data_IF_592132605702
#
_entry.id   IF_592132605702
#
_cell.length_a   1.000
_cell.length_b   1.000
_cell.length_c   1.000
_cell.angle_alpha   90.00
_cell.angle_beta   90.00
_cell.angle_gamma   90.00
#
_symmetry.space_group_name_H-M   'P 1'
#
loop_
_entity.id
_entity.type
_entity.pdbx_description
1 polymer ?
#
# COMPACT_ATOMS: atom_id res chain seq x y z
N UNK A 1 35.65 5.04 -25.78
CA UNK A 1 34.21 4.65 -27.31
C UNK A 1 33.49 3.56 -26.61
N UNK A 2 32.14 3.06 -27.53
CA UNK A 2 31.45 2.17 -27.07
C UNK A 2 30.65 3.21 -25.73
N UNK A 3 29.04 3.42 -26.01
CA UNK A 3 28.61 3.91 -27.00
C UNK A 3 27.07 4.59 -26.85
N UNK A 4 27.15 6.05 -26.16
CA UNK A 4 25.83 6.44 -25.88
C UNK A 4 25.30 6.60 -27.35
N UNK A 5 24.21 5.72 -27.23
CA UNK A 5 23.20 5.59 -27.80
C UNK A 5 21.70 6.45 -27.88
N UNK A 6 21.57 7.40 -28.18
CA UNK A 6 20.49 7.89 -29.01
C UNK A 6 19.10 7.14 -27.99
N UNK A 7 18.51 7.85 -27.37
CA UNK A 7 17.28 7.87 -26.75
C UNK A 7 16.67 8.47 -28.44
N UNK A 8 15.88 7.49 -29.48
CA UNK A 8 14.84 8.32 -30.35
C UNK A 8 14.04 8.84 -30.00
N UNK A 9 14.52 9.97 -30.35
CA UNK A 9 13.19 11.53 -29.88
C UNK A 9 12.16 11.03 -30.64
N UNK A 10 11.09 10.41 -29.90
CA UNK A 10 9.62 10.94 -30.81
C UNK A 10 9.30 11.60 -29.92
N UNK A 11 8.82 13.00 -30.79
CA UNK A 11 8.04 13.91 -31.20
C UNK A 11 6.99 14.18 -30.06
N UNK A 12 7.46 14.88 -28.51
CA UNK A 12 6.66 14.80 -27.73
C UNK A 12 4.84 15.25 -27.99
N UNK A 13 4.63 15.88 -29.19
CA UNK A 13 3.51 16.48 -29.93
C UNK A 13 2.55 15.38 -30.51
N UNK A 14 3.04 13.95 -30.44
CA UNK A 14 1.97 13.05 -30.62
C UNK A 14 1.40 12.40 -29.94
N UNK A 15 1.56 12.39 -28.39
CA UNK A 15 1.21 11.41 -27.49
C UNK A 15 -0.02 11.74 -27.68
N UNK A 16 -0.92 10.07 -27.33
CA UNK A 16 -2.87 10.51 -27.88
C UNK A 16 -3.05 10.23 -25.92
N UNK A 17 -4.05 11.63 -25.84
CA UNK A 17 -4.80 11.79 -24.89
C UNK A 17 -5.07 10.00 -23.61
N UNK A 18 -5.28 10.54 -22.86
CA UNK A 18 -5.54 8.93 -22.37
C UNK A 18 -6.63 8.92 -22.63
N UNK A 19 -7.05 7.36 -23.24
CA UNK A 19 -8.24 6.80 -23.75
C UNK A 19 -8.53 5.95 -22.02
N UNK A 20 -9.91 6.52 -21.74
CA UNK A 20 -10.69 6.00 -20.40
C UNK A 20 -10.60 4.85 -20.61
N UNK A 21 -10.80 4.20 -19.56
CA UNK A 21 -10.60 2.52 -19.34
C UNK A 21 -11.64 1.61 -20.55
N UNK A 22 -10.35 0.86 -20.49
CA UNK A 22 -10.82 -0.01 -22.01
C UNK A 22 -11.84 -0.77 -21.70
N UNK A 23 -13.48 -0.72 -22.72
CA UNK A 23 -14.78 -1.21 -22.45
C UNK A 23 -14.62 -2.76 -23.29
N UNK A 24 -13.50 -3.00 -23.83
CA UNK A 24 -14.08 -4.49 -25.03
C UNK A 24 -12.91 -5.56 -24.09
N UNK A 25 -13.72 -6.95 -23.86
CA UNK A 25 -13.06 -7.51 -23.16
C UNK A 25 -11.30 -8.25 -23.16
N UNK A 26 -11.15 -7.98 -24.66
CA UNK A 26 -9.74 -7.74 -25.27
C UNK A 26 -9.05 -6.71 -24.68
N UNK A 27 -9.39 -5.29 -24.38
CA UNK A 27 -8.82 -4.59 -24.42
C UNK A 27 -8.52 -4.78 -22.50
N UNK A 28 -9.44 -5.01 -22.00
CA UNK A 28 -9.69 -5.10 -20.54
C UNK A 28 -8.29 -6.05 -19.96
N UNK A 29 -8.48 -7.38 -20.85
CA UNK A 29 -7.48 -8.25 -20.42
C UNK A 29 -6.11 -7.65 -21.08
N UNK A 30 -5.39 -7.10 -22.46
CA UNK A 30 -4.26 -6.47 -22.61
C UNK A 30 -3.83 -5.40 -21.47
N UNK A 31 -5.01 -4.57 -20.69
CA UNK A 31 -4.47 -3.74 -19.99
C UNK A 31 -3.94 -4.40 -18.91
N UNK A 32 -4.95 -5.44 -18.41
CA UNK A 32 -4.13 -6.00 -17.06
C UNK A 32 -2.97 -7.09 -17.32
N UNK A 33 -2.96 -7.19 -18.38
CA UNK A 33 -1.71 -7.94 -18.73
C UNK A 33 0.14 -6.97 -18.47
N UNK A 34 -0.49 -5.56 -19.33
CA UNK A 34 0.78 -4.51 -19.34
C UNK A 34 0.86 -4.45 -17.31
N UNK A 35 -0.18 -4.26 -17.08
CA UNK A 35 -0.35 -3.86 -15.43
C UNK A 35 0.74 -4.99 -14.55
N UNK A 36 0.49 -6.38 -14.37
CA UNK A 36 1.02 -7.10 -14.13
C UNK A 36 2.20 -7.51 -14.53
N UNK A 37 2.78 -7.21 -15.98
CA UNK A 37 4.20 -7.05 -16.38
C UNK A 37 5.15 -5.94 -15.47
N UNK A 38 4.20 -4.78 -15.50
CA UNK A 38 4.49 -3.65 -15.06
C UNK A 38 5.17 -3.60 -13.29
N UNK A 39 4.24 -4.67 -12.96
CA UNK A 39 4.67 -4.63 -11.17
C UNK A 39 5.64 -5.82 -11.22
N UNK A 40 6.25 -6.71 -11.66
CA UNK A 40 7.00 -7.80 -12.59
C UNK A 40 8.82 -6.69 -12.50
N UNK A 41 8.27 -6.08 -13.49
CA UNK A 41 9.46 -4.94 -13.95
C UNK A 41 9.75 -4.30 -12.65
N UNK A 42 8.94 -3.71 -12.13
CA UNK A 42 8.95 -2.73 -11.00
C UNK A 42 9.77 -3.21 -10.08
N UNK A 43 9.26 -4.09 -9.18
CA UNK A 43 9.67 -5.26 -8.31
C UNK A 43 11.36 -5.84 -8.54
N UNK A 44 11.14 -6.36 -10.03
CA UNK A 44 12.53 -6.58 -10.31
C UNK A 44 14.07 -5.43 -10.49
N UNK A 45 13.67 -4.70 -10.85
CA UNK A 45 14.24 -3.46 -11.27
C UNK A 45 14.47 -2.12 -10.75
N UNK A 46 13.57 -1.94 -9.82
CA UNK A 46 13.10 -0.71 -8.83
C UNK A 46 12.54 0.02 -10.27
N UNK A 47 11.75 1.44 -9.71
CA UNK A 47 10.60 2.36 -10.17
C UNK A 47 11.74 3.20 -11.04
N UNK A 48 12.77 3.65 -10.56
CA UNK A 48 13.68 4.60 -11.09
C UNK A 48 14.46 4.13 -12.40
N UNK A 49 15.38 2.81 -11.83
CA UNK A 49 16.07 2.07 -13.29
C UNK A 49 14.92 1.34 -14.25
N UNK A 50 13.90 1.06 -14.19
CA UNK A 50 13.03 0.49 -15.25
C UNK A 50 12.64 1.41 -16.45
N UNK A 51 12.57 0.71 -17.42
CA UNK A 51 11.98 1.42 -18.66
C UNK A 51 10.43 0.88 -19.25
N UNK A 52 10.18 1.38 -19.49
CA UNK A 52 8.41 1.47 -21.06
C UNK A 52 8.87 0.19 -21.27
N UNK A 53 10.15 0.01 -22.00
CA UNK A 53 10.55 -1.20 -23.18
C UNK A 53 10.35 -1.86 -22.27
N UNK A 54 11.17 -2.51 -21.02
CA UNK A 54 10.92 -3.17 -19.92
C UNK A 54 9.45 -4.20 -19.88
N UNK A 55 8.70 -3.06 -19.43
CA UNK A 55 7.55 -3.44 -19.59
C UNK A 55 7.06 -3.98 -20.54
N UNK A 56 7.22 -3.31 -21.96
CA UNK A 56 6.45 -3.97 -23.05
C UNK A 56 6.97 -4.92 -23.53
N UNK A 57 8.45 -5.55 -23.08
CA UNK A 57 8.83 -6.90 -23.49
C UNK A 57 8.15 -7.86 -22.79
N UNK A 58 8.54 -7.30 -20.93
CA UNK A 58 7.27 -8.33 -20.12
C UNK A 58 6.15 -8.53 -20.02
N UNK A 59 5.10 -7.48 -21.36
CA UNK A 59 3.97 -7.83 -21.60
C UNK A 59 3.67 -8.52 -22.71
N UNK A 60 5.00 -9.03 -23.58
CA UNK A 60 4.86 -9.09 -24.94
C UNK A 60 3.93 -8.67 -25.57
N UNK A 61 4.19 -7.17 -25.48
CA UNK A 61 3.49 -6.34 -26.47
C UNK A 61 4.62 -5.13 -26.85
N UNK A 62 4.05 -4.66 -28.54
CA UNK A 62 4.69 -3.48 -28.93
C UNK A 62 4.78 -2.02 -27.59
N UNK A 63 5.56 -0.95 -28.06
CA UNK A 63 5.32 -0.04 -27.34
C UNK A 63 4.24 0.93 -27.75
N UNK A 64 4.27 0.96 -29.41
CA UNK A 64 1.98 1.43 -29.56
C UNK A 64 0.98 0.68 -28.68
N UNK A 65 1.12 -0.45 -28.73
CA UNK A 65 0.32 -1.39 -27.42
C UNK A 65 0.26 -0.45 -25.93
N UNK A 66 1.14 -0.19 -25.56
CA UNK A 66 1.18 0.78 -24.58
C UNK A 66 0.24 1.71 -24.28
N UNK A 67 1.35 2.94 -25.25
CA UNK A 67 0.33 3.93 -25.35
C UNK A 67 -1.02 3.93 -25.68
N UNK A 68 -1.79 2.89 -25.86
CA UNK A 68 -3.06 2.39 -26.28
C UNK A 68 -3.92 2.88 -24.51
N UNK A 69 -3.32 2.46 -23.80
CA UNK A 69 -3.99 2.40 -22.42
C UNK A 69 -3.00 3.14 -21.33
N UNK A 70 -1.71 3.09 -21.38
CA UNK A 70 -1.17 4.34 -20.66
C UNK A 70 -0.07 5.38 -21.25
N UNK A 71 0.28 6.63 -20.72
CA UNK A 71 0.93 7.83 -21.30
C UNK A 71 2.28 7.94 -20.86
N UNK A 72 2.35 7.17 -19.83
CA UNK A 72 3.29 7.31 -18.93
C UNK A 72 3.72 6.06 -17.66
N UNK A 73 5.27 5.97 -17.16
CA UNK A 73 5.27 5.46 -16.52
C UNK A 73 5.08 5.44 -14.52
N UNK A 74 4.93 6.56 -14.74
CA UNK A 74 3.85 7.27 -13.65
C UNK A 74 2.35 6.20 -13.79
N UNK A 75 1.93 6.56 -14.62
CA UNK A 75 0.72 5.92 -14.80
C UNK A 75 0.02 4.62 -14.85
N UNK A 76 1.08 3.92 -15.31
CA UNK A 76 1.16 2.61 -15.08
C UNK A 76 1.57 2.09 -13.55
N UNK A 77 2.02 2.95 -13.40
CA UNK A 77 2.44 2.65 -11.75
C UNK A 77 1.58 3.04 -10.52
N UNK A 78 0.73 3.77 -10.89
CA UNK A 78 -0.63 4.06 -10.43
C UNK A 78 -1.52 3.08 -10.39
N UNK A 79 -1.65 2.51 -11.29
CA UNK A 79 -2.22 1.40 -11.95
C UNK A 79 -2.09 -0.10 -11.36
N UNK A 80 -0.87 0.01 -10.71
CA UNK A 80 -0.22 -1.15 -10.22
C UNK A 80 -0.68 -1.48 -8.84
N UNK A 81 -0.18 -0.05 -8.40
CA UNK A 81 -0.92 0.79 -7.15
C UNK A 81 -2.44 0.38 -6.78
N UNK A 82 -3.18 0.22 -7.78
CA UNK A 82 -4.65 0.13 -7.39
C UNK A 82 -4.96 -1.00 -7.90
N UNK A 83 -3.95 -1.66 -8.62
CA UNK A 83 -4.59 -3.55 -8.70
C UNK A 83 -4.45 -3.70 -7.34
N UNK A 84 -3.23 -3.78 -7.00
CA UNK A 84 -2.40 -4.58 -4.94
C UNK A 84 -3.13 -3.72 -4.40
N UNK A 85 -4.62 -3.26 -4.67
CA UNK A 85 -4.54 -1.99 -3.55
C UNK A 85 -5.53 -2.97 -3.09
N UNK A 86 -6.48 -3.62 -3.29
CA UNK A 86 -7.25 -5.16 -2.21
C UNK A 86 -6.54 -6.09 -2.22
N UNK A 87 -5.26 -6.01 -2.33
CA UNK A 87 -4.02 -6.97 -1.73
C UNK A 87 -3.29 -6.18 -0.52
N UNK A 88 -3.24 -5.00 -0.68
CA UNK A 88 -2.36 -4.54 0.26
C UNK A 88 -3.47 -3.51 1.28
N UNK A 89 -4.58 -3.18 1.27
CA UNK A 89 -5.53 -2.93 2.19
C UNK A 89 -5.56 -3.80 2.77
N UNK A 90 -5.00 -3.28 4.54
CA UNK A 90 -5.83 -4.20 5.51
C UNK A 90 -7.33 -4.98 5.22
N UNK A 91 -7.52 -6.03 5.05
CA UNK A 91 -8.59 -6.77 4.95
C UNK A 91 -9.38 -5.79 6.24
N UNK A 92 -10.33 -4.94 5.81
CA UNK A 92 -10.58 -3.78 7.59
C UNK A 92 -10.89 -4.54 8.48
N UNK A 93 -10.79 -4.77 9.47
CA UNK A 93 -10.83 -5.03 11.00
C UNK A 93 -12.08 -5.95 10.80
N UNK A 94 -11.06 -7.41 10.85
CA UNK A 94 -11.96 -8.82 10.54
C UNK A 94 -13.04 -8.26 11.73
N UNK A 95 -14.69 -8.55 10.72
CA UNK A 95 -15.86 -9.47 10.99
C UNK A 95 -15.51 -10.21 12.90
N UNK A 96 -14.56 -10.30 13.56
CA UNK A 96 -14.51 -10.49 14.90
C UNK A 96 -15.45 -9.89 15.52
N UNK A 97 -16.91 -9.95 16.09
CA UNK A 97 -17.92 -9.14 16.67
C UNK A 97 -16.79 -8.68 17.53
N UNK A 98 -17.13 -7.28 17.53
CA UNK A 98 -16.22 -6.20 18.00
C UNK A 98 -17.09 -5.81 19.54
N UNK A 99 -17.68 -6.62 20.22
CA UNK A 99 -18.47 -6.48 21.36
C UNK A 99 -17.47 -7.94 22.72
N UNK A 100 -16.89 -9.02 22.05
CA UNK A 100 -16.47 -10.18 22.70
C UNK A 100 -15.55 -9.89 23.27
N UNK A 101 -14.30 -9.72 22.62
CA UNK A 101 -12.88 -9.24 22.91
C UNK A 101 -11.80 -8.15 22.44
N UNK A 102 -11.79 -6.94 22.75
CA UNK A 102 -11.47 -6.07 21.99
C UNK A 102 -9.57 -6.23 22.30
N UNK A 103 -9.05 -7.76 22.88
CA UNK A 103 -7.48 -7.90 22.56
C UNK A 103 -7.24 -8.68 21.51
N UNK A 104 -8.58 -9.15 21.14
CA UNK A 104 -8.86 -10.62 20.16
C UNK A 104 -8.45 -9.73 18.64
N UNK A 105 -9.57 -8.90 18.51
CA UNK A 105 -9.49 -7.53 17.93
C UNK A 105 -7.82 -6.73 17.31
N UNK A 106 -7.47 -6.52 17.77
CA UNK A 106 -6.46 -5.89 18.10
C UNK A 106 -5.56 -7.19 17.43
N UNK A 107 -5.12 -7.96 18.10
CA UNK A 107 -4.16 -8.97 17.88
C UNK A 107 -4.30 -9.32 15.79
N UNK A 108 -5.90 -9.76 15.59
CA UNK A 108 -5.99 -10.59 14.64
C UNK A 108 -5.90 -9.29 13.30
N UNK A 109 -6.04 -8.10 13.48
CA UNK A 109 -6.15 -6.73 12.71
C UNK A 109 -4.30 -6.65 12.62
N UNK A 110 -3.16 -6.59 14.05
CA UNK A 110 -2.10 -6.55 13.79
C UNK A 110 -1.52 -7.53 12.88
N UNK A 111 -2.34 -8.62 13.00
CA UNK A 111 -1.43 -10.39 12.10
C UNK A 111 -1.95 -9.93 10.51
N UNK A 112 -3.08 -9.11 10.85
CA UNK A 112 -3.71 -8.90 8.71
C UNK A 112 -2.41 -8.50 8.00
N UNK A 113 -2.46 -7.15 8.92
CA UNK A 113 -1.52 -6.15 8.54
C UNK A 113 -0.15 -6.72 8.41
N UNK A 114 0.64 -7.20 9.45
CA UNK A 114 1.48 -7.82 8.81
C UNK A 114 1.99 -8.94 7.91
N UNK A 115 1.30 -9.61 8.02
CA UNK A 115 1.13 -10.54 6.63
C UNK A 115 0.25 -10.24 5.76
N UNK A 116 -0.47 -9.43 5.26
CA UNK A 116 -0.60 -8.62 3.66
C UNK A 116 1.02 -7.81 3.89
N UNK A 117 2.01 -7.04 4.69
CA UNK A 117 2.46 -6.07 4.48
C UNK A 117 3.88 -7.33 3.46
N UNK A 118 3.94 -8.53 4.50
CA UNK A 118 5.00 -9.41 4.07
C UNK A 118 5.21 -9.78 2.72
N UNK A 119 3.93 -10.10 2.12
CA UNK A 119 3.53 -10.50 0.65
C UNK A 119 3.82 -9.33 -0.56
N UNK A 120 3.62 -8.49 0.22
CA UNK A 120 4.03 -6.92 -0.77
C UNK A 120 5.11 -5.77 -0.26
N UNK A 121 5.98 -6.39 0.52
CA UNK A 121 7.13 -5.74 1.23
C UNK A 121 7.87 -4.64 -0.11
N UNK A 122 7.80 -5.20 -0.85
CA UNK A 122 8.82 -4.87 -2.07
C UNK A 122 7.82 -3.20 -2.66
N UNK A 123 7.01 -3.86 -2.96
CA UNK A 123 5.86 -3.13 -3.60
C UNK A 123 5.67 -1.85 -2.60
N UNK A 124 5.44 -2.01 -1.28
CA UNK A 124 5.44 -0.94 -0.10
C UNK A 124 6.58 0.02 0.00
N UNK A 125 7.72 -0.66 -0.72
CA UNK A 125 9.07 0.41 -0.48
C UNK A 125 9.09 1.17 -1.79
N UNK A 126 8.97 0.51 -2.70
CA UNK A 126 8.46 1.18 -4.04
C UNK A 126 7.81 2.30 -4.08
N UNK A 127 6.08 2.36 -3.44
CA UNK A 127 5.27 3.34 -3.26
C UNK A 127 6.02 4.53 -2.19
N UNK A 128 6.86 4.23 -1.39
CA UNK A 128 7.36 4.81 -0.73
C UNK A 128 8.59 6.05 -1.33
N UNK A 129 9.76 5.23 -1.92
CA UNK A 129 10.47 5.58 -3.08
C UNK A 129 9.74 6.82 -3.73
N UNK A 130 8.57 6.52 -4.60
CA UNK A 130 8.06 7.17 -5.81
C UNK A 130 7.59 8.09 -4.88
N UNK A 131 6.83 8.40 -3.98
CA UNK A 131 6.11 9.36 -3.13
C UNK A 131 7.14 10.78 -2.35
N UNK A 132 8.19 10.36 -2.41
CA UNK A 132 9.58 11.14 -1.90
C UNK A 132 9.55 12.09 -2.93
N UNK A 133 9.53 11.96 -4.51
CA UNK A 133 10.03 12.31 -5.51
C UNK A 133 8.77 13.03 -6.45
N UNK A 134 7.48 12.41 -5.81
CA UNK A 134 6.65 12.66 -6.82
C UNK A 134 5.53 13.11 -5.93
N UNK A 135 4.55 14.43 -6.32
CA UNK A 135 3.47 14.59 -5.50
C UNK A 135 2.19 13.92 -5.76
N UNK A 136 1.84 13.38 -6.51
CA UNK A 136 0.44 13.04 -6.88
C UNK A 136 0.63 11.78 -5.97
N UNK A 137 1.60 10.85 -6.07
CA UNK A 137 2.06 9.62 -5.22
C UNK A 137 1.95 9.67 -3.86
N UNK A 138 2.81 11.30 -3.36
CA UNK A 138 2.55 11.71 -1.87
C UNK A 138 1.33 12.14 -1.61
N UNK A 139 0.18 12.76 -2.46
CA UNK A 139 -1.05 12.91 -1.94
C UNK A 139 -1.69 11.39 -1.99
N UNK A 140 -1.48 10.45 -2.04
CA UNK A 140 -2.23 9.40 -2.24
C UNK A 140 -1.92 9.04 -1.36
N UNK A 141 -0.89 8.43 -0.92
CA UNK A 141 0.12 8.23 0.51
C UNK A 141 -0.62 8.35 1.49
N UNK A 142 -0.68 10.26 1.31
CA UNK A 142 -1.49 10.59 2.66
C UNK A 142 -3.15 10.24 2.67
N UNK A 143 -4.02 10.18 1.86
CA UNK A 143 -5.41 9.76 1.80
C UNK A 143 -5.28 8.34 2.40
N UNK A 144 -4.78 7.61 1.70
CA UNK A 144 -4.42 6.27 2.29
C UNK A 144 -4.60 6.33 4.01
N UNK A 145 -3.41 6.84 4.27
CA UNK A 145 -2.86 6.93 6.02
C UNK A 145 -4.47 7.43 6.61
N UNK A 146 -4.46 8.65 6.09
CA UNK A 146 -5.91 9.26 6.44
C UNK A 146 -7.03 8.81 6.47
N UNK A 147 -7.66 7.85 5.54
CA UNK A 147 -8.35 7.33 5.60
C UNK A 147 -8.64 5.85 6.46
N UNK A 148 -7.44 5.06 7.15
CA UNK A 148 -6.77 4.47 8.00
C UNK A 148 -7.34 5.18 9.09
N UNK A 149 -6.95 6.30 9.59
CA UNK A 149 -6.55 7.05 10.92
C UNK A 149 -7.77 7.03 11.53
N UNK A 150 -9.01 7.85 10.36
CA UNK A 150 -10.18 7.78 10.42
C UNK A 150 -11.09 6.44 10.51
N UNK A 151 -10.70 5.54 10.41
CA UNK A 151 -11.37 4.18 10.14
C UNK A 151 -11.16 3.54 11.96
N UNK A 152 -9.89 3.31 12.05
CA UNK A 152 -9.30 3.13 13.72
C UNK A 152 -9.72 4.56 14.96
N UNK A 153 -10.03 5.55 14.77
CA UNK A 153 -10.48 6.32 15.42
C UNK A 153 -11.94 5.98 15.61
N UNK A 154 -12.63 6.00 14.69
CA UNK A 154 -14.45 5.12 14.69
C UNK A 154 -14.36 4.00 15.90
N UNK A 155 -13.42 3.10 15.34
CA UNK A 155 -13.59 2.16 16.40
C UNK A 155 -12.93 2.15 18.50
N UNK A 156 -11.89 2.63 18.34
CA UNK A 156 -11.86 3.98 19.03
C UNK A 156 -12.87 4.37 19.75
N UNK A 157 -12.98 5.32 19.33
CA UNK A 157 -14.58 6.11 19.53
C UNK A 157 -15.59 5.44 20.23
N UNK A 158 -16.23 4.10 19.17
CA UNK A 158 -17.18 2.98 19.99
C UNK A 158 -16.57 2.52 21.71
N UNK A 159 -15.48 2.12 21.35
CA UNK A 159 -14.71 1.60 22.71
C UNK A 159 -14.79 2.75 24.00
N UNK A 160 -14.61 3.77 23.51
CA UNK A 160 -14.65 4.80 24.38
C UNK A 160 -16.17 4.82 25.17
N UNK A 161 -17.32 4.90 23.67
CA UNK A 161 -18.55 5.29 24.10
C UNK A 161 -19.22 3.88 25.14
N UNK A 162 -18.38 2.42 24.89
CA UNK A 162 -18.61 1.27 25.91
C UNK A 162 -18.38 1.38 27.47
N UNK A 163 -17.24 2.99 27.38
CA UNK A 163 -16.04 2.24 28.61
C UNK A 163 -15.43 1.59 28.72
N UNK A 164 -14.66 0.72 27.62
CA UNK A 164 -14.11 -0.19 27.75
C UNK A 164 -12.26 0.88 27.57
N UNK A 165 -11.92 1.67 26.66
CA UNK A 165 -11.20 2.14 26.62
C UNK A 165 -10.78 3.63 27.51
N UNK A 166 -9.73 4.32 27.43
CA UNK A 166 -9.45 5.59 27.80
C UNK A 166 -10.08 6.89 27.39
N UNK A 167 -11.22 7.58 27.92
CA UNK A 167 -11.73 8.45 27.71
C UNK A 167 -11.33 9.61 27.31
N UNK A 168 -9.93 10.02 27.77
CA UNK A 168 -9.29 11.13 27.42
C UNK A 168 -8.07 11.43 26.31
N UNK A 169 -8.42 10.06 25.67
CA UNK A 169 -7.68 9.66 24.11
C UNK A 169 -7.78 10.46 23.10
N UNK A 170 -7.42 11.15 22.58
CA UNK A 170 -7.84 12.19 21.08
C UNK A 170 -7.60 10.85 20.38
N UNK A 171 -9.29 10.03 19.50
CA UNK A 171 -8.76 8.70 18.90
C UNK A 171 -8.63 8.97 17.34
N UNK A 172 -8.59 10.51 16.74
CA UNK A 172 -7.60 10.31 15.60
C UNK A 172 -6.22 10.42 15.48
N UNK A 173 -5.76 10.98 16.64
CA UNK A 173 -4.11 11.47 16.99
C UNK A 173 -3.14 9.56 17.52
N UNK A 174 -4.13 8.97 18.64
CA UNK A 174 -4.29 7.68 19.79
C UNK A 174 -4.04 7.17 18.01
N UNK A 175 -4.76 6.71 16.87
CA UNK A 175 -5.15 5.78 15.95
C UNK A 175 -3.49 6.55 15.02
N UNK A 176 -3.38 7.50 14.48
CA UNK A 176 -2.29 7.60 14.16
C UNK A 176 -0.96 7.31 14.34
N UNK A 177 -0.79 7.67 15.70
CA UNK A 177 0.20 7.13 16.71
C UNK A 177 0.56 5.43 16.43
N UNK A 178 -0.49 5.03 16.84
CA UNK A 178 -0.06 3.19 16.92
C UNK A 178 -0.24 2.94 15.27
N UNK A 179 -0.60 3.25 14.25
CA UNK A 179 -0.71 3.13 13.19
C UNK A 179 0.75 2.98 12.67
N UNK A 180 1.42 4.16 13.10
CA UNK A 180 2.44 4.25 12.53
C UNK A 180 3.57 3.44 13.38
N UNK A 181 3.41 3.48 14.47
CA UNK A 181 4.32 2.42 15.18
C UNK A 181 4.02 1.04 14.65
N UNK A 182 2.91 0.71 14.06
CA UNK A 182 2.75 -0.73 13.13
C UNK A 182 3.63 -0.44 11.76
N UNK A 183 3.11 0.28 11.10
CA UNK A 183 4.04 0.73 9.91
C UNK A 183 5.24 0.50 9.85
N UNK A 184 5.86 0.94 10.69
CA UNK A 184 7.26 1.70 10.42
C UNK A 184 7.61 0.52 10.76
N UNK A 185 7.51 -0.60 11.89
CA UNK A 185 7.44 -2.08 12.32
C UNK A 185 7.98 -2.65 10.77
N UNK A 186 6.40 -3.20 10.32
CA UNK A 186 6.40 -3.98 8.91
C UNK A 186 7.34 -3.32 7.74
N UNK A 187 7.81 -2.02 7.81
CA UNK A 187 8.17 -1.68 6.50
C UNK A 187 10.14 -1.96 7.12
N UNK A 188 10.11 -1.66 8.21
CA UNK A 188 11.99 -2.32 8.42
C UNK A 188 12.14 -3.67 8.36
N UNK A 189 10.96 -4.31 8.86
CA UNK A 189 11.16 -5.91 8.75
C UNK A 189 11.14 -6.42 7.61
N UNK A 190 10.23 -6.25 6.50
CA UNK A 190 9.72 -6.71 5.12
C UNK A 190 9.64 -5.62 4.04
N UNK A 191 10.41 -4.58 4.35
CA UNK A 191 10.59 -3.81 3.12
C UNK A 191 12.87 -3.23 3.15
N UNK A 192 12.93 -3.11 4.57
CA UNK A 192 14.08 -2.86 4.49
C UNK A 192 15.01 -4.32 4.82
N UNK A 193 14.64 -5.51 4.52
CA UNK A 193 15.02 -6.90 5.14
C UNK A 193 15.67 -6.88 6.57
N UNK A 194 14.94 -6.79 7.89
CA UNK A 194 15.45 -6.94 9.31
C UNK A 194 14.72 -8.36 9.58
N UNK A 195 13.71 -8.89 8.70
CA UNK A 195 12.99 -9.83 8.58
C UNK A 195 12.46 -10.56 10.59
N UNK A 196 12.00 -9.88 11.25
CA UNK A 196 11.27 -10.32 12.20
C UNK A 196 10.50 -11.39 12.04
N UNK A 197 10.32 -12.25 13.03
CA UNK A 197 8.99 -13.19 12.82
C UNK A 197 7.79 -12.41 12.94
N UNK A 198 6.74 -12.97 12.62
CA UNK A 198 5.54 -11.75 12.35
C UNK A 198 4.92 -12.21 13.57
N UNK A 199 4.93 -13.29 14.33
CA UNK A 199 4.43 -13.29 15.51
C UNK A 199 4.87 -12.51 16.70
N UNK A 200 6.02 -12.11 16.90
CA UNK A 200 6.80 -11.05 17.42
C UNK A 200 6.20 -9.96 17.15
N UNK A 201 6.56 -9.93 16.27
CA UNK A 201 5.78 -8.22 16.10
C UNK A 201 3.75 -8.09 16.47
N UNK A 202 3.56 -8.68 15.75
CA UNK A 202 2.22 -9.17 16.72
C UNK A 202 1.92 -9.04 17.84
N UNK A 203 2.55 -9.59 18.91
CA UNK A 203 2.50 -9.65 20.44
C UNK A 203 2.81 -8.30 20.88
N UNK A 204 4.08 -8.42 20.33
CA UNK A 204 4.85 -6.81 20.67
C UNK A 204 3.35 -5.75 20.27
N UNK A 205 2.70 -5.58 19.50
CA UNK A 205 2.29 -4.31 19.15
C UNK A 205 0.87 -4.79 19.40
N UNK A 206 0.73 -5.65 19.88
CA UNK A 206 -0.80 -6.10 20.60
C UNK A 206 -1.00 -5.26 21.75
N UNK A 207 0.54 -5.80 22.18
CA UNK A 207 0.60 -4.76 23.77
C UNK A 207 0.72 -3.94 24.01
N UNK A 208 0.79 -3.08 22.70
CA UNK A 208 1.35 -1.73 22.99
C UNK A 208 -0.08 -0.92 22.82
N UNK A 209 -0.68 -2.01 21.72
CA UNK A 209 -1.95 -0.65 21.83
C UNK A 209 -2.92 -0.87 23.05
N UNK A 210 -3.13 -2.25 23.22
CA UNK A 210 -3.78 -2.85 24.44
C UNK A 210 -3.36 -1.51 25.52
N UNK A 211 -2.56 -1.47 26.37
CA UNK A 211 -1.57 -0.90 27.29
C UNK A 211 -1.80 0.68 26.94
N UNK A 212 -1.92 1.57 25.87
CA UNK A 212 -2.37 2.56 25.21
C UNK A 212 -3.46 3.49 24.91
N UNK A 213 -4.32 1.90 25.04
CA UNK A 213 -6.16 2.02 25.61
C UNK A 213 -6.14 1.81 26.09
N UNK A 214 -5.48 1.70 27.51
CA UNK A 214 -6.13 1.22 28.95
C UNK A 214 -7.39 -0.08 29.08
N UNK A 215 -7.20 -0.85 27.87
CA UNK A 215 -7.32 -2.25 27.86
C UNK A 215 -6.73 -3.06 28.98
N UNK A 216 -7.62 -3.59 29.97
CA UNK A 216 -7.26 -4.73 31.23
C UNK A 216 -6.58 -3.66 32.33
N UNK A 217 -6.41 -2.34 32.53
CA UNK A 217 -5.75 -1.65 33.48
C UNK A 217 -6.78 -1.52 34.52
N UNK A 218 -7.66 -2.03 34.52
CA UNK A 218 -9.29 -1.73 35.59
C UNK A 218 -9.03 -2.18 36.41
N UNK A 219 -7.97 -2.04 37.46
CA UNK A 219 -8.31 -2.58 38.92
C UNK A 219 -8.68 -1.46 39.50
N UNK A 220 -9.82 -1.01 40.74
CA UNK A 220 -11.02 -0.66 41.10
C UNK A 220 -11.18 0.82 40.80
#
# INVERSE_FOLDING_TARGET
MTGGREEADVALSDVPLPKGPPTTARGVRTRAALVSAARTVFERDGFLASRLTDITAEAQCSTGTFYTYFVSKEEIFMAVMEAAKDEMMHPGMPHVAEAEDPMAVIEASNRAYFETYKRNGRLMMLQEQVATIDADFRAQRLQRGEAFAHRNAKSIQKMQDAGLVDADLDPIMTSRALSGMVSRLAYSSFALGENWPVDDLVETTTLLWANALGLGNRVA
#
